data_IF_390185365671
#
_entry.id   IF_390185365671
#
_cell.length_a   1.000
_cell.length_b   1.000
_cell.length_c   1.000
_cell.angle_alpha   90.00
_cell.angle_beta   90.00
_cell.angle_gamma   90.00
#
_symmetry.space_group_name_H-M   'P 1'
#
loop_
_entity.id
_entity.type
_entity.pdbx_description
1 polymer ?
#
# COMPACT_ATOMS: atom_id res chain seq x y z
N UNK A 1 -19.49 3.82 1.98
CA UNK A 1 -18.74 3.47 3.45
C UNK A 1 -17.26 3.35 3.28
N UNK A 2 -16.79 2.17 2.40
CA UNK A 2 -15.82 1.94 1.82
C UNK A 2 -14.88 3.42 1.44
N UNK A 3 -15.27 4.53 0.29
CA UNK A 3 -14.72 5.35 -0.25
C UNK A 3 -14.16 6.25 0.47
N UNK A 4 -15.22 6.47 1.63
CA UNK A 4 -14.53 7.82 2.27
C UNK A 4 -13.37 7.59 3.28
N UNK A 5 -13.38 6.23 4.08
CA UNK A 5 -12.25 5.54 4.49
C UNK A 5 -11.03 5.36 4.07
N UNK A 6 -11.45 4.72 2.05
CA UNK A 6 -10.25 4.71 1.38
C UNK A 6 -10.07 6.18 0.78
N UNK A 7 -10.23 7.21 0.53
CA UNK A 7 -10.04 8.50 0.41
C UNK A 7 -9.39 9.45 1.54
N UNK A 8 -9.85 8.72 2.82
CA UNK A 8 -8.99 9.12 4.03
C UNK A 8 -7.49 8.40 4.29
N UNK A 9 -7.45 7.35 3.95
CA UNK A 9 -5.84 6.49 4.10
C UNK A 9 -5.78 6.53 2.91
N UNK A 10 -6.06 6.45 1.96
CA UNK A 10 -5.21 7.18 0.16
C UNK A 10 -6.00 7.98 -0.24
N UNK A 11 -5.08 9.48 0.06
CA UNK A 11 -5.95 10.58 -0.92
C UNK A 11 -5.31 10.18 -2.27
N UNK A 12 -6.58 11.15 -3.18
CA UNK A 12 -6.31 10.78 -4.23
C UNK A 12 -4.51 11.42 -5.15
N UNK A 13 -4.76 12.49 -4.10
CA UNK A 13 -3.02 13.30 -4.50
C UNK A 13 -1.82 12.30 -4.25
N UNK A 14 -1.84 11.24 -3.48
CA UNK A 14 -1.20 10.61 -2.57
C UNK A 14 -1.11 9.12 -3.76
N UNK A 15 -2.49 9.06 -4.30
CA UNK A 15 -2.25 7.68 -5.17
C UNK A 15 -1.49 7.93 -6.18
N UNK A 16 -1.84 9.11 -6.82
CA UNK A 16 -1.30 9.83 -7.86
C UNK A 16 0.23 9.58 -7.98
N UNK A 17 0.88 9.80 -6.69
CA UNK A 17 2.43 9.60 -6.45
C UNK A 17 2.64 8.57 -6.35
N UNK A 18 1.65 7.51 -5.29
CA UNK A 18 2.39 5.92 -5.43
C UNK A 18 2.38 5.29 -6.39
N UNK A 19 1.34 5.33 -7.13
CA UNK A 19 0.75 4.73 -8.80
C UNK A 19 1.66 4.28 -9.48
N UNK A 20 2.76 5.76 -9.91
CA UNK A 20 3.89 5.50 -10.86
C UNK A 20 5.02 4.50 -9.95
N UNK A 21 5.21 4.67 -8.48
CA UNK A 21 6.25 3.67 -7.90
C UNK A 21 6.03 2.43 -7.82
N UNK A 22 4.53 1.90 -7.75
CA UNK A 22 4.37 0.39 -7.55
C UNK A 22 4.88 -0.29 -9.03
N UNK A 23 5.44 -1.08 -8.58
CA UNK A 23 6.31 -1.62 -9.41
C UNK A 23 5.02 -2.76 -10.36
N UNK A 24 5.48 -2.46 -11.56
CA UNK A 24 4.24 -3.34 -12.50
C UNK A 24 4.63 -4.86 -12.09
N UNK A 25 3.41 -5.20 -12.31
CA UNK A 25 3.65 -6.79 -12.39
C UNK A 25 3.71 -7.17 -13.23
N UNK A 26 5.16 -8.02 -13.76
CA UNK A 26 5.91 -7.99 -14.85
C UNK A 26 4.72 -9.04 -15.45
N UNK A 27 4.78 -8.47 -16.74
CA UNK A 27 3.57 -9.76 -18.20
C UNK A 27 4.35 -10.40 -17.66
N UNK A 28 3.33 -11.55 -17.40
CA UNK A 28 3.63 -13.08 -17.72
C UNK A 28 3.99 -13.29 -18.95
N UNK A 29 4.40 -14.23 -19.14
CA UNK A 29 5.00 -14.34 -20.75
C UNK A 29 3.76 -15.06 -20.79
N UNK A 30 2.98 -15.66 -20.42
CA UNK A 30 1.77 -16.64 -21.00
C UNK A 30 0.13 -15.89 -21.50
N UNK A 31 0.94 -14.03 -21.88
CA UNK A 31 -0.65 -13.78 -22.01
C UNK A 31 -1.67 -13.39 -21.34
N UNK A 32 -1.99 -13.97 -20.37
CA UNK A 32 -3.60 -14.23 -19.54
C UNK A 32 -2.72 -14.17 -18.24
N UNK A 33 -3.59 -12.84 -17.69
CA UNK A 33 -3.54 -12.58 -16.64
C UNK A 33 -4.53 -11.94 -15.84
N UNK A 34 -5.71 -12.06 -15.51
CA UNK A 34 -6.89 -11.33 -14.21
C UNK A 34 -6.73 -10.12 -14.23
N UNK A 35 -7.42 -8.97 -14.47
CA UNK A 35 -6.81 -7.57 -14.73
C UNK A 35 -6.02 -7.49 -13.26
N UNK A 36 -4.98 -6.28 -13.21
CA UNK A 36 -4.31 -5.94 -12.00
C UNK A 36 -5.44 -5.89 -10.87
N UNK A 37 -5.04 -7.12 -9.67
CA UNK A 37 -6.21 -6.06 -8.76
C UNK A 37 -6.24 -4.78 -8.24
N UNK A 38 -7.12 -4.07 -8.41
CA UNK A 38 -6.93 -2.57 -8.64
C UNK A 38 -6.14 -1.99 -7.71
N UNK A 39 -4.88 -1.77 -7.71
CA UNK A 39 -3.76 -1.41 -7.15
C UNK A 39 -3.87 -0.40 -6.50
N UNK A 40 -4.76 0.76 -6.10
CA UNK A 40 -5.61 1.00 -5.41
C UNK A 40 -6.28 0.50 -4.12
N UNK A 41 -6.71 -0.26 -4.97
CA UNK A 41 -7.19 -1.41 -3.39
C UNK A 41 -6.54 -2.06 -2.68
N UNK A 42 -5.82 -2.59 -3.17
CA UNK A 42 -4.52 -3.48 -2.45
C UNK A 42 -3.55 -2.29 -1.85
N UNK A 43 -3.44 -1.27 -1.93
CA UNK A 43 -2.63 -0.63 -1.52
C UNK A 43 -3.35 0.18 -0.09
N UNK A 44 -4.68 0.39 -0.30
CA UNK A 44 -5.67 0.82 0.63
C UNK A 44 -5.47 -0.31 1.57
N UNK A 45 -5.67 -0.98 1.17
CA UNK A 45 -6.06 -2.44 2.59
C UNK A 45 -5.24 -2.66 3.13
N UNK A 46 -3.66 -2.54 2.34
CA UNK A 46 -2.21 -2.86 3.54
C UNK A 46 -2.26 -1.38 4.34
N UNK A 47 -2.25 0.15 3.58
CA UNK A 47 -2.41 0.76 4.20
C UNK A 47 -3.47 1.21 5.71
N UNK A 48 -4.69 0.76 5.46
CA UNK A 48 -5.35 0.36 6.72
C UNK A 48 -4.21 -0.64 7.57
N UNK A 49 -4.43 -1.84 7.24
CA UNK A 49 -3.64 -3.24 8.32
C UNK A 49 -2.52 -2.04 8.71
N UNK A 50 -1.73 -1.36 8.32
CA UNK A 50 -0.02 -1.34 8.42
C UNK A 50 -0.77 0.07 9.91
N UNK A 51 -1.65 0.98 9.54
CA UNK A 51 -2.16 2.02 10.05
C UNK A 51 -2.67 1.74 11.18
N UNK A 52 -3.67 0.67 11.30
CA UNK A 52 -4.43 0.44 12.62
C UNK A 52 -3.72 -0.54 13.30
N UNK A 53 -2.79 -1.26 12.70
CA UNK A 53 -1.74 -2.25 13.75
C UNK A 53 -2.57 -3.88 14.00
N UNK A 54 -3.71 -3.68 12.73
CA UNK A 54 -4.37 -5.01 12.93
C UNK A 54 -3.51 -5.85 12.42
N UNK A 55 -4.00 -7.53 13.14
CA UNK A 55 -3.86 -8.52 12.33
C UNK A 55 -4.77 -8.76 10.78
N UNK A 56 -3.68 -9.04 10.02
CA UNK A 56 -4.17 -9.36 8.52
C UNK A 56 -5.32 -10.09 8.33
N UNK A 57 -5.96 -11.08 9.11
CA UNK A 57 -7.12 -11.79 9.15
C UNK A 57 -8.09 -11.31 9.71
N UNK A 58 -7.94 -9.86 10.18
CA UNK A 58 -8.65 -8.88 10.35
C UNK A 58 -9.21 -7.53 9.51
N UNK A 59 -8.16 -7.50 8.39
CA UNK A 59 -8.63 -6.84 7.06
C UNK A 59 -10.74 -7.21 6.86
N UNK A 60 -11.10 -6.04 7.02
CA UNK A 60 -12.60 -5.95 6.47
C UNK A 60 -12.60 -6.73 4.96
N UNK A 61 -13.93 -7.09 4.83
CA UNK A 61 -14.02 -7.42 3.27
C UNK A 61 -14.43 -6.33 2.64
N UNK A 62 -14.56 -5.67 3.13
CA UNK A 62 -15.20 -4.30 2.36
C UNK A 62 -14.56 -3.41 1.10
N UNK A 63 -13.24 -4.15 1.87
CA UNK A 63 -12.08 -3.49 0.64
C UNK A 63 -11.84 -4.01 -0.44
N UNK A 64 -12.62 -5.36 -0.83
CA UNK A 64 -12.73 -6.06 -2.30
C UNK A 64 -11.45 -6.92 -2.37
N UNK A 65 -10.57 -6.96 -1.03
CA UNK A 65 -9.02 -7.44 -1.68
C UNK A 65 -9.09 -8.90 -0.36
N UNK A 66 -8.95 -9.33 -0.87
CA UNK A 66 -8.72 -11.15 -0.17
C UNK A 66 -7.34 -10.73 0.56
N UNK A 67 -7.38 -11.31 1.83
CA UNK A 67 -6.20 -11.20 2.63
C UNK A 67 -4.94 -12.02 2.82
N UNK A 68 -5.12 -12.91 1.85
CA UNK A 68 -3.53 -13.40 0.88
C UNK A 68 -3.39 -12.98 -0.30
N UNK A 69 -4.15 -12.07 -0.77
CA UNK A 69 -3.42 -11.43 -2.05
C UNK A 69 -2.94 -9.43 -1.72
N UNK A 70 -3.40 -9.25 -0.20
CA UNK A 70 -3.07 -7.98 0.32
C UNK A 70 -1.33 -8.52 0.71
N UNK A 71 -1.35 -9.35 1.32
CA UNK A 71 0.06 -9.74 2.18
C UNK A 71 0.96 -10.24 1.38
N UNK A 72 0.61 -11.06 0.14
CA UNK A 72 1.72 -11.37 -1.06
C UNK A 72 1.78 -10.04 -1.94
N UNK A 73 1.16 -8.66 -2.14
CA UNK A 73 1.35 -7.69 -1.93
C UNK A 73 2.24 -6.57 -1.16
N UNK A 74 1.89 -6.64 -0.52
CA UNK A 74 2.63 -6.47 1.26
C UNK A 74 4.08 -6.77 0.59
N UNK A 75 4.78 -7.99 0.29
CA UNK A 75 6.04 -8.29 0.89
C UNK A 75 6.37 -8.18 -0.40
N UNK A 76 5.84 -8.12 -1.89
CA UNK A 76 6.34 -8.23 -2.84
C UNK A 76 7.16 -6.46 -3.25
N UNK A 77 6.16 -5.69 -3.03
CA UNK A 77 6.56 -3.93 -2.35
C UNK A 77 7.18 -3.23 -1.30
N UNK A 78 7.65 -4.50 -0.42
CA UNK A 78 8.49 -4.46 0.39
C UNK A 78 9.95 -4.60 0.19
N UNK A 79 10.08 -6.06 -0.38
CA UNK A 79 11.19 -6.44 -1.30
C UNK A 79 11.41 -5.37 -2.36
N UNK A 80 10.36 -5.06 -3.31
CA UNK A 80 11.06 -3.77 -3.96
C UNK A 80 11.46 -2.51 -3.83
N UNK A 81 11.44 -2.35 -2.54
CA UNK A 81 11.36 -0.95 -1.95
C UNK A 81 10.67 0.07 -1.88
N UNK A 82 9.47 0.09 -2.29
CA UNK A 82 8.30 0.69 -2.72
C UNK A 82 8.27 2.03 -1.38
N UNK A 83 8.35 1.27 0.49
CA UNK A 83 7.81 2.33 0.83
C UNK A 83 9.03 3.78 0.90
N UNK A 84 10.38 3.32 0.96
CA UNK A 84 11.22 3.69 0.75
C UNK A 84 10.89 5.02 -0.52
N UNK A 85 10.67 4.40 -1.55
CA UNK A 85 10.33 5.24 -2.89
C UNK A 85 9.26 6.53 -2.91
N UNK A 86 8.03 6.02 -1.65
CA UNK A 86 7.15 6.84 -1.68
C UNK A 86 7.46 8.20 -0.74
N UNK A 87 8.16 7.64 0.56
CA UNK A 87 9.07 8.32 1.56
C UNK A 87 9.88 10.05 0.37
N UNK A 88 10.23 9.67 -0.45
CA UNK A 88 11.12 10.13 -0.75
C UNK A 88 10.18 10.87 -1.97
N UNK A 89 9.21 10.15 -2.46
CA UNK A 89 8.48 11.21 -3.88
C UNK A 89 7.49 12.04 -2.75
N UNK A 90 7.07 11.84 -1.16
CA UNK A 90 6.72 12.69 -0.34
C UNK A 90 7.67 14.04 -0.23
N UNK A 91 8.56 13.69 0.03
CA UNK A 91 9.42 14.67 0.81
C UNK A 91 9.61 15.61 -0.30
N UNK A 92 10.07 15.00 -1.60
CA UNK A 92 10.72 15.66 -3.39
C UNK A 92 9.23 16.55 -3.99
N UNK A 93 8.39 16.38 -3.63
CA UNK A 93 6.84 17.12 -3.43
C UNK A 93 6.49 18.54 -2.90
N UNK A 94 7.41 18.57 -1.85
CA UNK A 94 7.16 19.94 -0.37
C UNK A 94 5.34 19.96 -0.24
N UNK A 95 5.35 18.64 1.31
CA UNK A 95 5.23 19.16 1.97
C UNK A 95 3.45 19.73 2.11
N UNK A 96 2.37 19.46 1.81
CA UNK A 96 1.57 19.08 2.50
C UNK A 96 1.76 18.49 4.00
N UNK A 97 1.66 19.13 4.96
CA UNK A 97 1.84 18.84 6.12
C UNK A 97 0.65 17.55 6.86
N UNK A 98 -0.37 17.17 5.73
CA UNK A 98 -0.57 15.89 5.87
C UNK A 98 -0.18 14.36 5.19
N UNK A 99 0.74 14.98 4.10
CA UNK A 99 1.12 13.41 3.33
C UNK A 99 2.29 13.76 3.79
N UNK A 100 3.16 14.16 4.63
CA UNK A 100 4.61 13.78 5.27
C UNK A 100 4.22 13.01 6.12
N UNK A 101 3.98 13.50 7.40
CA UNK A 101 2.98 12.85 8.63
C UNK A 101 2.39 11.44 7.89
N UNK A 102 1.54 11.25 7.29
CA UNK A 102 1.24 9.88 6.86
C UNK A 102 2.63 9.15 6.20
N UNK A 103 3.32 9.46 5.42
CA UNK A 103 4.25 8.60 4.86
C UNK A 103 5.32 8.27 5.81
N UNK A 104 5.39 8.78 7.07
CA UNK A 104 6.25 8.65 7.82
C UNK A 104 5.71 7.48 8.67
N UNK A 105 4.42 7.76 9.06
CA UNK A 105 3.48 6.69 9.68
C UNK A 105 3.56 5.28 9.12
N UNK A 106 3.20 5.55 7.72
CA UNK A 106 2.76 4.14 7.00
C UNK A 106 4.17 3.42 7.03
N UNK A 107 5.46 3.98 6.42
CA UNK A 107 7.12 3.54 6.27
C UNK A 107 7.18 3.01 7.76
N UNK A 108 6.99 3.56 8.69
CA UNK A 108 7.14 3.37 10.40
C UNK A 108 6.73 2.31 10.64
N UNK A 109 5.63 1.68 10.25
CA UNK A 109 4.43 1.04 10.75
C UNK A 109 4.98 -0.35 9.19
N UNK A 110 5.35 -0.12 8.24
CA UNK A 110 5.77 -1.16 7.29
C UNK A 110 6.97 -1.67 8.13
N UNK A 111 7.86 -1.30 8.24
CA UNK A 111 9.07 -1.36 9.06
C UNK A 111 9.05 -2.24 10.42
N UNK A 112 8.33 -2.03 11.03
CA UNK A 112 7.79 -2.42 12.11
C UNK A 112 7.29 -4.05 11.81
N UNK A 113 6.20 -4.00 11.08
CA UNK A 113 5.81 -4.92 10.62
C UNK A 113 6.59 -5.99 9.41
N UNK A 114 7.38 -5.73 8.71
CA UNK A 114 8.48 -6.59 7.93
C UNK A 114 9.27 -7.51 8.87
N UNK A 115 9.45 -6.72 9.86
CA UNK A 115 10.52 -7.23 10.96
C UNK A 115 10.20 -8.26 11.70
N UNK A 116 8.75 -8.04 11.77
CA UNK A 116 7.48 -9.05 12.70
C UNK A 116 7.87 -10.60 11.62
N UNK A 117 7.50 -10.34 10.69
CA UNK A 117 6.85 -11.48 9.84
C UNK A 117 8.43 -12.08 9.18
N UNK A 118 9.37 -12.11 9.68
CA UNK A 118 10.61 -12.76 9.12
C UNK A 118 11.00 -13.63 10.33
N UNK A 119 10.16 -14.68 11.27
CA UNK A 119 9.99 -15.60 12.36
C UNK A 119 9.58 -16.77 12.10
#
# INVERSE_FOLDING_TARGET
MVDALSQRLVPDELWELVEPLIPQAGERPQGGGRAPADARKVFTAIVYVLTSGCAWRWLPPSFGVKVPTAHRWFLRWTEAGLWARIHRGVLDELGSQGLIDWSRAVVDAAAVRAKRGAL
#
